data_IF_746815262804
#
_entry.id   IF_746815262804
#
_cell.length_a   1.000
_cell.length_b   1.000
_cell.length_c   1.000
_cell.angle_alpha   90.00
_cell.angle_beta   90.00
_cell.angle_gamma   90.00
#
_symmetry.space_group_name_H-M   'P 1'
#
loop_
_entity.id
_entity.type
_entity.pdbx_description
1 polymer ?
#
# COMPACT_ATOMS: atom_id res chain seq x y z
N UNK A 1 2.72 15.56 19.05
CA UNK A 1 1.88 15.13 17.63
C UNK A 1 0.47 15.22 18.02
N UNK A 2 -0.53 15.75 17.04
CA UNK A 2 -1.78 16.07 17.73
C UNK A 2 -2.54 15.16 16.90
N UNK A 3 -3.49 15.03 17.49
CA UNK A 3 -4.63 13.54 17.12
C UNK A 3 -4.82 13.35 15.97
N UNK A 4 -5.26 14.48 14.83
CA UNK A 4 -5.35 14.63 13.67
C UNK A 4 -4.10 13.79 12.86
N UNK A 5 -2.53 14.10 13.34
CA UNK A 5 -1.56 13.74 12.79
C UNK A 5 -1.68 12.54 12.81
N UNK A 6 -1.91 11.70 14.18
CA UNK A 6 -1.83 10.08 14.64
C UNK A 6 -2.82 9.83 13.56
N UNK A 7 -3.73 10.21 13.66
CA UNK A 7 -4.95 9.42 12.74
C UNK A 7 -4.41 8.96 11.55
N UNK A 8 -4.28 9.94 10.61
CA UNK A 8 -3.86 10.60 9.20
C UNK A 8 -2.60 8.98 9.17
N UNK A 9 -1.75 9.25 9.87
CA UNK A 9 -0.58 8.11 10.07
C UNK A 9 -1.07 6.31 10.28
N UNK A 10 -2.09 6.65 11.10
CA UNK A 10 -2.72 5.01 10.97
C UNK A 10 -3.64 4.52 9.81
N UNK A 11 -4.14 5.47 9.41
CA UNK A 11 -5.00 5.49 8.20
C UNK A 11 -4.28 5.01 6.86
N UNK A 12 -2.68 5.44 6.70
CA UNK A 12 -1.43 4.87 5.75
C UNK A 12 -1.12 3.39 6.24
N UNK A 13 -1.50 3.40 7.27
CA UNK A 13 -0.92 1.90 7.64
C UNK A 13 -2.39 0.89 6.69
N UNK A 14 -3.25 1.46 7.37
CA UNK A 14 -4.35 0.24 7.61
C UNK A 14 -4.96 -0.35 6.21
N UNK A 15 -4.81 -1.93 5.86
CA UNK A 15 -5.42 -2.66 5.24
C UNK A 15 -7.02 -2.16 4.96
N UNK A 16 -7.53 -2.81 3.78
CA UNK A 16 -8.43 -2.88 3.44
C UNK A 16 -9.73 -3.13 4.86
N UNK A 17 -9.21 -3.73 5.29
CA UNK A 17 -10.18 -4.55 6.88
C UNK A 17 -10.23 -3.02 8.02
N UNK A 18 -9.61 -2.27 7.64
CA UNK A 18 -9.22 -0.81 8.74
C UNK A 18 -9.08 -0.86 10.39
N UNK A 19 -8.05 -2.30 10.10
CA UNK A 19 -7.47 -2.48 11.33
C UNK A 19 -5.69 -2.43 11.19
N UNK A 20 -5.24 -1.64 11.83
CA UNK A 20 -3.75 -1.30 11.66
C UNK A 20 -3.21 -2.35 12.46
N UNK A 21 -2.58 -3.07 12.41
CA UNK A 21 -1.45 -3.94 12.84
C UNK A 21 -0.15 -2.65 13.18
N UNK A 22 -0.31 -2.96 14.84
CA UNK A 22 0.60 -2.00 15.41
C UNK A 22 2.41 -2.83 15.12
N UNK A 23 2.29 -3.67 14.63
CA UNK A 23 3.19 -3.83 14.04
C UNK A 23 3.91 -3.51 12.42
N UNK A 24 3.36 -3.12 11.70
CA UNK A 24 3.65 -2.15 10.76
C UNK A 24 3.94 -1.03 11.07
N UNK A 25 3.10 -0.40 12.11
CA UNK A 25 3.90 0.89 12.75
C UNK A 25 5.01 1.33 13.39
N UNK A 26 5.15 0.15 13.92
CA UNK A 26 6.21 -0.19 15.26
C UNK A 26 7.56 -0.44 13.81
N UNK A 27 7.04 -1.07 12.67
CA UNK A 27 8.22 -1.34 11.47
C UNK A 27 8.67 0.24 11.24
N UNK A 28 7.49 1.06 10.43
CA UNK A 28 7.62 1.89 10.29
C UNK A 28 8.52 3.05 10.92
N UNK A 29 8.48 3.38 12.13
CA UNK A 29 9.06 4.23 12.82
C UNK A 29 10.78 3.40 13.15
N UNK A 30 11.04 2.18 13.42
CA UNK A 30 11.95 1.56 13.40
C UNK A 30 12.69 2.05 11.64
N UNK A 31 12.72 1.74 10.84
CA UNK A 31 13.05 1.94 9.19
C UNK A 31 12.88 3.53 9.23
N UNK A 32 12.47 4.61 8.94
CA UNK A 32 12.02 5.93 9.38
C UNK A 32 13.43 6.52 9.71
N UNK A 33 13.83 5.90 11.56
CA UNK A 33 15.33 6.15 12.20
C UNK A 33 16.18 5.50 11.72
N UNK A 34 15.97 4.49 11.16
CA UNK A 34 17.52 3.95 10.27
C UNK A 34 17.86 4.61 8.78
N UNK A 35 16.55 4.94 8.13
CA UNK A 35 16.51 5.81 6.87
C UNK A 35 17.67 7.46 7.36
N UNK A 36 16.46 7.70 8.43
CA UNK A 36 17.12 9.27 8.84
C UNK A 36 19.07 9.06 9.60
N UNK A 37 18.91 8.23 9.74
CA UNK A 37 20.74 7.96 10.09
C UNK A 37 21.68 7.74 9.23
N UNK A 38 21.03 6.92 8.01
CA UNK A 38 21.86 7.16 6.94
C UNK A 38 21.92 7.92 6.42
N UNK A 39 20.65 8.85 6.10
CA UNK A 39 20.75 10.33 5.15
C UNK A 39 21.85 11.06 5.85
N UNK A 40 21.53 11.31 7.20
CA UNK A 40 22.94 12.04 7.83
C UNK A 40 24.26 12.20 7.87
N UNK A 41 24.57 10.08 7.73
CA UNK A 41 25.96 9.20 7.99
C UNK A 41 26.18 9.85 6.05
N UNK A 42 25.49 9.75 4.97
CA UNK A 42 26.02 10.17 3.64
C UNK A 42 25.88 11.45 3.24
N UNK A 43 25.32 12.50 3.73
CA UNK A 43 24.86 13.79 3.03
C UNK A 43 25.57 15.01 3.73
N UNK A 44 25.51 14.73 5.34
CA UNK A 44 25.68 15.58 6.50
C UNK A 44 24.57 16.82 6.63
N UNK A 45 23.75 16.03 5.76
CA UNK A 45 22.24 17.26 6.08
C UNK A 45 21.53 17.10 6.99
N UNK A 46 21.58 18.03 7.98
CA UNK A 46 20.88 18.39 9.02
C UNK A 46 19.20 18.53 8.66
N UNK A 47 18.57 18.16 9.21
CA UNK A 47 17.06 18.44 9.47
C UNK A 47 17.09 19.42 10.42
N UNK A 48 16.38 20.63 9.56
CA UNK A 48 15.92 21.85 10.12
C UNK A 48 14.94 21.70 11.09
N UNK A 49 14.72 22.59 12.24
CA UNK A 49 13.40 22.58 12.73
C UNK A 49 12.42 23.42 12.30
N UNK A 50 11.03 22.95 12.01
CA UNK A 50 10.73 21.92 13.25
C UNK A 50 10.43 20.46 12.73
N UNK A 51 11.04 20.50 11.80
CA UNK A 51 10.71 18.88 11.36
C UNK A 51 12.02 17.79 12.12
N UNK A 52 11.79 16.65 12.47
CA UNK A 52 12.14 15.87 13.06
C UNK A 52 12.96 14.89 12.15
N UNK A 53 12.33 14.33 11.12
CA UNK A 53 12.82 13.97 10.03
C UNK A 53 12.63 14.43 9.13
N UNK A 54 13.54 13.82 7.65
CA UNK A 54 13.25 14.44 6.13
C UNK A 54 12.38 13.56 5.56
N UNK A 55 12.13 14.31 4.37
CA UNK A 55 10.91 13.48 3.51
C UNK A 55 11.89 12.13 3.19
N UNK A 56 12.59 12.38 2.44
CA UNK A 56 13.41 11.52 1.85
C UNK A 56 13.37 10.31 2.80
N UNK A 57 13.76 9.94 4.24
CA UNK A 57 13.45 8.93 5.23
C UNK A 57 12.15 8.30 5.44
N UNK A 58 11.00 9.16 5.02
CA UNK A 58 9.17 8.65 5.38
C UNK A 58 9.35 8.34 4.22
N UNK A 59 9.51 8.80 3.04
CA UNK A 59 9.36 7.85 1.51
C UNK A 59 9.78 6.59 1.56
N UNK A 60 11.21 6.26 1.87
CA UNK A 60 11.88 5.30 2.08
C UNK A 60 11.29 4.20 2.69
N UNK A 61 11.30 4.68 4.44
CA UNK A 61 10.61 4.00 4.67
C UNK A 61 9.15 3.54 4.37
N UNK A 62 7.93 4.08 4.58
CA UNK A 62 7.11 3.73 3.48
C UNK A 62 7.19 2.53 2.85
N UNK A 63 8.11 2.89 1.29
CA UNK A 63 8.63 1.92 0.46
C UNK A 63 9.20 0.66 1.12
N UNK A 64 10.00 0.31 2.09
CA UNK A 64 10.60 -0.54 2.76
C UNK A 64 9.49 -1.69 3.49
N UNK A 65 8.48 -0.98 4.06
CA UNK A 65 7.60 -1.37 5.07
C UNK A 65 5.95 -1.92 3.53
N UNK A 66 5.96 -0.91 2.95
CA UNK A 66 5.02 -1.85 1.90
C UNK A 66 5.86 -3.13 1.43
N UNK A 67 6.92 -2.94 0.69
CA UNK A 67 7.63 -4.34 0.12
C UNK A 67 7.61 -5.84 1.17
N UNK A 68 8.17 -5.67 2.67
CA UNK A 68 7.88 -6.36 3.36
C UNK A 68 6.43 -6.86 3.20
N UNK A 69 5.35 -6.20 3.79
CA UNK A 69 4.36 -6.22 3.81
C UNK A 69 3.69 -7.09 2.51
N UNK A 70 4.03 -7.21 1.36
CA UNK A 70 3.54 -7.74 0.11
C UNK A 70 4.61 -9.45 0.16
N UNK A 71 5.72 -8.94 0.67
CA UNK A 71 6.93 -9.94 -0.13
C UNK A 71 6.81 -11.44 1.16
N UNK A 72 6.79 -10.95 2.30
CA UNK A 72 7.13 -11.26 3.81
C UNK A 72 5.75 -11.92 4.19
N UNK A 73 4.43 -11.36 3.77
CA UNK A 73 3.27 -11.72 4.33
C UNK A 73 1.95 -12.22 3.26
N UNK A 74 2.17 -11.41 2.16
CA UNK A 74 0.82 -11.67 1.00
C UNK A 74 1.38 -12.51 0.18
N UNK A 75 2.44 -12.25 -0.48
CA UNK A 75 3.18 -13.48 -1.44
C UNK A 75 3.78 -14.53 -0.84
N UNK A 76 4.25 -14.47 0.48
CA UNK A 76 4.38 -15.94 1.26
C UNK A 76 3.13 -17.04 1.49
N UNK A 77 2.06 -15.80 2.32
CA UNK A 77 0.78 -16.90 2.41
C UNK A 77 0.02 -16.85 1.45
N UNK A 78 -0.06 -16.61 0.08
CA UNK A 78 -0.74 -16.47 -1.01
C UNK A 78 -0.21 -16.21 -2.08
N UNK A 79 1.19 -17.41 -2.65
CA UNK A 79 1.77 -17.40 -3.67
C UNK A 79 0.88 -17.43 -5.36
N UNK A 80 0.08 -18.32 -5.14
CA UNK A 80 -1.07 -18.37 -6.42
C UNK A 80 -1.54 -16.74 -6.44
N UNK A 81 -1.70 -15.77 -5.93
CA UNK A 81 -2.15 -14.19 -6.12
C UNK A 81 -0.94 -13.63 -6.57
N UNK A 82 0.25 -13.90 -6.62
CA UNK A 82 1.29 -13.20 -6.44
C UNK A 82 1.58 -12.22 -8.14
N UNK A 83 0.97 -13.23 -8.99
CA UNK A 83 1.24 -12.87 -10.41
C UNK A 83 0.15 -11.38 -10.77
N UNK A 84 -1.45 -12.07 -10.36
CA UNK A 84 -2.19 -10.84 -10.09
C UNK A 84 -2.00 -9.65 -9.60
N UNK A 85 -1.43 -9.34 -8.48
CA UNK A 85 -0.99 -8.31 -7.79
C UNK A 85 0.26 -7.58 -8.67
N UNK A 86 0.79 -8.25 -8.91
CA UNK A 86 2.53 -7.70 -9.86
C UNK A 86 1.95 -7.15 -11.24
N UNK A 87 0.68 -7.46 -11.84
CA UNK A 87 0.39 -6.66 -12.57
C UNK A 87 -0.52 -5.63 -12.72
N UNK A 88 -0.91 -5.41 -11.12
CA UNK A 88 -0.73 -4.18 -10.67
C UNK A 88 0.19 -3.22 -10.50
N UNK A 89 1.00 -3.38 -11.09
CA UNK A 89 2.55 -2.03 -10.84
C UNK A 89 1.86 -1.39 -11.64
N UNK A 90 2.01 0.07 -11.57
CA UNK A 90 1.74 1.30 -12.10
C UNK A 90 0.44 1.73 -12.86
N UNK A 91 -0.18 0.72 -12.05
CA UNK A 91 -1.76 0.96 -12.13
C UNK A 91 -2.12 2.30 -11.48
N UNK A 92 -4.09 2.63 -11.87
CA UNK A 92 -4.19 3.26 -10.85
C UNK A 92 -4.80 2.89 -9.73
N UNK A 93 -5.10 3.57 -8.59
CA UNK A 93 -5.19 3.32 -6.72
C UNK A 93 -6.64 2.76 -6.82
N UNK A 94 -7.55 3.04 -7.86
CA UNK A 94 -9.06 2.53 -7.92
C UNK A 94 -9.43 2.32 -9.51
N UNK A 95 -10.36 0.78 -9.44
CA UNK A 95 -10.45 0.24 -10.12
C UNK A 95 -11.55 -0.44 -10.49
N UNK A 96 -12.60 -0.72 -11.13
CA UNK A 96 -13.46 -1.45 -11.33
C UNK A 96 -13.10 -2.51 -11.82
N UNK A 97 -14.11 -4.00 -11.81
CA UNK A 97 -14.08 -5.03 -12.38
C UNK A 97 -13.75 -5.23 -13.94
N UNK A 98 -13.91 -4.74 -14.81
CA UNK A 98 -14.00 -4.28 -16.02
C UNK A 98 -12.51 -3.72 -16.35
N UNK A 99 -12.20 -2.51 -15.86
CA UNK A 99 -10.69 -2.29 -15.79
C UNK A 99 -9.78 -3.26 -15.27
N UNK A 100 -10.03 -4.06 -14.00
CA UNK A 100 -8.88 -5.31 -13.48
C UNK A 100 -8.90 -6.19 -14.85
N UNK A 101 -10.27 -6.73 -15.08
CA UNK A 101 -10.16 -7.67 -15.95
C UNK A 101 -9.14 -7.61 -17.37
N UNK A 102 -9.22 -6.24 -17.94
CA UNK A 102 -8.51 -5.90 -18.92
C UNK A 102 -7.21 -6.14 -18.35
N UNK A 103 -6.62 -5.63 -17.26
CA UNK A 103 -4.69 -5.56 -16.96
C UNK A 103 -4.82 -6.56 -16.45
N UNK A 104 -5.67 -8.20 -16.52
CA UNK A 104 -5.20 -9.38 -15.59
C UNK A 104 -5.48 -9.85 -17.05
N UNK A 105 -5.94 -9.71 -17.93
CA UNK A 105 -6.29 -10.71 -19.32
C UNK A 105 -7.07 -11.50 -18.84
N UNK A 106 -8.51 -11.54 -18.06
CA UNK A 106 -9.04 -12.93 -17.86
C UNK A 106 -10.14 -12.28 -18.08
N UNK A 107 -10.75 -13.18 -17.89
CA UNK A 107 -12.53 -13.04 -18.18
C UNK A 107 -13.57 -12.32 -16.83
N UNK A 108 -14.45 -11.82 -16.62
CA UNK A 108 -15.03 -10.90 -15.60
C UNK A 108 -15.32 -11.91 -14.22
N UNK A 109 -15.88 -13.18 -14.34
CA UNK A 109 -15.49 -14.18 -13.91
C UNK A 109 -15.03 -14.70 -13.17
N UNK A 110 -13.68 -15.02 -13.65
CA UNK A 110 -12.66 -14.65 -12.55
C UNK A 110 -12.07 -14.03 -12.25
N UNK A 111 -12.25 -12.61 -12.72
CA UNK A 111 -11.49 -11.45 -11.92
C UNK A 111 -12.59 -11.30 -10.76
N UNK A 112 -13.65 -11.33 -11.16
CA UNK A 112 -14.43 -11.08 -9.82
C UNK A 112 -14.03 -12.14 -8.63
N UNK A 113 -13.56 -13.43 -8.46
CA UNK A 113 -12.94 -14.39 -7.99
C UNK A 113 -11.81 -14.15 -7.03
N UNK A 114 -10.50 -13.64 -8.18
CA UNK A 114 -9.52 -13.24 -7.17
C UNK A 114 -9.84 -12.13 -6.94
N UNK A 115 -10.20 -11.15 -7.15
CA UNK A 115 -10.98 -9.96 -6.87
C UNK A 115 -11.72 -10.33 -4.83
N UNK A 116 -12.84 -11.31 -5.48
CA UNK A 116 -12.67 -11.20 -3.57
C UNK A 116 -11.41 -12.28 -2.90
N UNK A 117 -11.15 -13.18 -3.37
CA UNK A 117 -9.93 -13.31 -2.51
C UNK A 117 -9.19 -12.28 -2.00
N UNK A 118 -8.70 -11.33 -3.01
CA UNK A 118 -7.69 -10.50 -2.70
C UNK A 118 -8.47 -9.29 -1.67
N UNK A 119 -9.78 -9.36 -1.57
CA UNK A 119 -10.66 -8.56 -0.58
C UNK A 119 -10.50 -9.36 0.62
N UNK A 120 -10.85 -9.98 0.62
CA UNK A 120 -10.92 -11.36 2.00
C UNK A 120 -9.55 -11.21 2.82
N UNK A 121 -8.45 -11.34 1.92
CA UNK A 121 -6.72 -11.07 2.93
C UNK A 121 -6.80 -9.52 2.82
N UNK A 122 -7.57 -8.95 2.48
CA UNK A 122 -7.00 -7.23 2.81
C UNK A 122 -6.56 -6.51 1.64
N UNK A 123 -6.17 -7.13 0.76
CA UNK A 123 -5.12 -6.02 -0.31
C UNK A 123 -6.08 -5.15 -1.54
N UNK A 124 -7.63 -5.39 -1.43
CA UNK A 124 -8.48 -4.56 -2.21
C UNK A 124 -9.48 -4.30 -1.04
N UNK A 125 -9.25 -3.13 -1.22
CA UNK A 125 -10.70 -2.47 -0.27
C UNK A 125 -12.18 -2.20 -1.19
N UNK A 126 -13.06 -3.55 -1.31
CA UNK A 126 -14.23 -3.30 -2.05
C UNK A 126 -15.16 -2.23 -1.53
N UNK A 127 -15.45 -1.69 -2.57
CA UNK A 127 -17.06 -0.57 -2.08
C UNK A 127 -17.84 -0.99 -2.99
N UNK A 128 -18.80 -1.46 -2.73
CA UNK A 128 -20.22 -1.52 -3.62
C UNK A 128 -21.01 0.11 -4.02
N UNK A 129 -21.19 0.10 -4.97
CA UNK A 129 -21.51 1.64 -5.44
C UNK A 129 -22.71 1.07 -6.37
N UNK A 130 -24.02 1.10 -6.49
CA UNK A 130 -24.72 1.35 -7.47
C UNK A 130 -24.70 0.74 -8.23
N UNK A 131 -24.54 -0.96 -8.26
CA UNK A 131 -24.60 -1.73 -9.25
C UNK A 131 -22.87 -1.80 -9.37
N UNK A 132 -22.03 -1.24 -9.24
CA UNK A 132 -20.35 -1.17 -10.28
C UNK A 132 -19.65 -1.46 -8.55
N UNK A 133 -18.54 -2.77 -8.70
CA UNK A 133 -18.16 -2.72 -7.91
C UNK A 133 -16.44 -1.94 -7.60
N UNK A 134 -16.15 -1.05 -6.81
CA UNK A 134 -15.43 0.00 -6.83
C UNK A 134 -13.78 -0.77 -5.78
N UNK A 135 -12.92 -1.25 -6.44
CA UNK A 135 -11.63 -2.36 -5.94
C UNK A 135 -10.87 -1.01 -5.60
N UNK A 136 -10.20 -0.89 -4.47
CA UNK A 136 -9.55 0.37 -4.39
C UNK A 136 -8.29 -0.38 -3.35
N UNK A 137 -7.27 0.19 -3.96
CA UNK A 137 -5.62 -0.63 -3.40
C UNK A 137 -5.65 0.43 -2.27
N UNK A 138 -5.49 -0.33 -1.11
CA UNK A 138 -5.00 0.98 0.04
C UNK A 138 -3.83 0.95 -0.02
N UNK A 139 -3.13 2.19 0.90
CA UNK A 139 -2.03 2.70 0.57
C UNK A 139 -1.00 2.05 1.30
N UNK A 140 -0.71 1.17 1.44
CA UNK A 140 0.59 0.22 2.50
C UNK A 140 0.39 -0.22 1.22
N UNK A 141 0.04 -0.91 -0.01
CA UNK A 141 0.48 -1.65 -0.80
C UNK A 141 1.21 -0.83 -2.40
N UNK A 142 0.61 0.50 -2.23
CA UNK A 142 1.04 1.53 -3.27
C UNK A 142 2.40 1.68 -3.46
N UNK A 143 3.32 2.12 -2.81
CA UNK A 143 4.68 2.26 -2.90
C UNK A 143 5.76 1.03 -3.68
N UNK A 144 5.45 0.57 -3.14
CA UNK A 144 6.17 -0.68 -3.85
C UNK A 144 5.83 -1.33 -5.30
N UNK A 145 4.08 -1.34 -5.82
CA UNK A 145 3.87 -1.58 -6.52
C UNK A 145 3.85 0.09 -7.50
N UNK A 146 4.22 0.82 -7.13
CA UNK A 146 4.11 2.00 -8.01
C UNK A 146 3.05 2.57 -8.41
N UNK A 147 1.68 2.79 -7.42
CA UNK A 147 0.17 2.14 -7.77
C UNK A 147 0.33 4.04 -7.94
N UNK A 148 -0.23 5.13 -9.22
CA UNK A 148 -0.83 6.12 -9.28
C UNK A 148 -2.41 6.27 -8.82
N UNK A 149 -1.89 7.64 -8.21
CA UNK A 149 -3.47 8.21 -7.41
C UNK A 149 -4.17 8.25 -8.68
N UNK A 150 -5.57 7.92 -8.40
CA UNK A 150 -6.57 8.16 -9.42
C UNK A 150 -7.42 6.78 -9.68
N UNK A 151 -8.35 7.03 -10.70
CA UNK A 151 -9.08 5.74 -11.32
C UNK A 151 -8.89 5.42 -12.96
N UNK A 152 -8.92 4.16 -12.99
CA UNK A 152 -8.83 3.84 -14.51
C UNK A 152 -10.04 3.62 -14.96
N UNK A 153 -11.16 3.90 -15.26
CA UNK A 153 -12.05 4.29 -15.40
C UNK A 153 -13.00 5.43 -15.55
#
# INVERSE_FOLDING_TARGET
>A
MSESAWEEMTCLFAPSLGKVAPRELIHFYNEMLLQEQREKDISNNKVEPPNIVSKAAIKNSTLEVSKVRLEQTIFAEYPDLKINILLLENQKAEHNISSISTVWQKSEQETIEIATKLSEIGFFDLRSFKNDSLLKIPFIYRPYLKIVQGKAF
#
